data_IF_033536481661
#
_entry.id   IF_033536481661
#
_cell.length_a   1.000
_cell.length_b   1.000
_cell.length_c   1.000
_cell.angle_alpha   90.00
_cell.angle_beta   90.00
_cell.angle_gamma   90.00
#
_symmetry.space_group_name_H-M   'P 1'
#
loop_
_entity.id
_entity.type
_entity.pdbx_description
1 polymer ?
#
# COMPACT_ATOMS: atom_id res chain seq x y z
N UNK A 1 14.92 -37.36 2.82
CA UNK A 1 15.21 -35.93 3.93
C UNK A 1 14.33 -36.33 4.79
N UNK A 2 14.39 -36.29 6.51
CA UNK A 2 13.28 -36.76 6.98
C UNK A 2 13.23 -35.53 7.67
N UNK A 3 12.37 -34.25 8.06
CA UNK A 3 12.54 -33.11 8.80
C UNK A 3 11.56 -33.74 10.44
N UNK A 4 12.52 -34.31 11.27
CA UNK A 4 11.87 -34.34 12.44
C UNK A 4 11.22 -33.86 13.26
N UNK A 5 9.72 -34.26 13.63
CA UNK A 5 8.60 -33.78 14.38
C UNK A 5 8.53 -32.59 14.83
N UNK A 6 9.89 -32.70 15.71
CA UNK A 6 10.55 -31.77 16.69
C UNK A 6 10.64 -30.41 15.95
N UNK A 7 11.69 -30.66 14.91
CA UNK A 7 12.03 -29.18 13.98
C UNK A 7 10.77 -28.80 13.50
N UNK A 8 9.64 -29.21 13.19
CA UNK A 8 8.51 -28.55 12.67
C UNK A 8 8.05 -27.81 13.93
N UNK A 9 7.91 -28.18 14.79
CA UNK A 9 7.44 -27.80 16.01
C UNK A 9 8.44 -26.18 16.48
N UNK A 10 10.09 -26.59 16.49
CA UNK A 10 10.67 -25.55 16.74
C UNK A 10 10.55 -24.25 16.00
N UNK A 11 10.01 -24.38 14.74
CA UNK A 11 10.01 -23.54 13.42
C UNK A 11 8.08 -22.59 13.94
N UNK A 12 7.02 -23.74 14.16
CA UNK A 12 6.09 -22.89 14.29
C UNK A 12 6.05 -22.40 15.86
N UNK A 13 6.80 -22.60 16.85
CA UNK A 13 6.79 -21.61 18.21
C UNK A 13 7.39 -20.67 17.85
N UNK A 14 8.77 -20.24 16.79
CA UNK A 14 9.45 -19.20 16.47
C UNK A 14 8.94 -18.21 15.15
N UNK A 15 7.60 -18.76 14.47
CA UNK A 15 6.40 -18.34 13.83
C UNK A 15 5.32 -17.48 14.91
N UNK A 16 4.78 -18.30 15.99
CA UNK A 16 3.79 -17.98 16.67
C UNK A 16 4.48 -17.19 18.02
N UNK A 17 5.87 -17.03 18.58
CA UNK A 17 6.29 -15.81 19.62
C UNK A 17 6.67 -15.02 19.13
N UNK A 18 7.15 -14.83 17.74
CA UNK A 18 7.24 -13.38 16.60
C UNK A 18 5.91 -12.90 17.03
N UNK A 19 5.35 -11.76 18.05
CA UNK A 19 4.58 -10.58 18.68
C UNK A 19 5.16 -9.69 17.43
N UNK A 20 4.28 -9.38 16.00
CA UNK A 20 4.69 -8.60 15.33
C UNK A 20 5.02 -7.24 16.10
N UNK A 21 6.23 -6.52 15.52
CA UNK A 21 6.04 -5.18 16.65
C UNK A 21 4.89 -4.55 16.67
N UNK A 22 4.28 -4.01 17.30
CA UNK A 22 3.42 -3.61 17.44
C UNK A 22 3.37 -2.11 16.71
N UNK A 23 2.53 -1.51 15.65
CA UNK A 23 2.95 -0.23 15.07
C UNK A 23 2.36 0.29 16.00
N UNK A 24 3.37 1.25 16.93
CA UNK A 24 2.80 2.04 17.38
C UNK A 24 3.27 3.26 17.31
N UNK A 25 2.58 4.61 18.14
CA UNK A 25 2.93 6.08 17.80
C UNK A 25 2.48 6.74 19.04
N UNK A 26 2.99 7.98 19.67
CA UNK A 26 2.54 8.68 20.55
C UNK A 26 1.52 9.39 20.17
N UNK A 27 0.58 9.44 20.85
CA UNK A 27 -0.43 10.50 20.72
C UNK A 27 -0.22 11.97 21.03
N UNK A 28 -1.54 12.94 21.00
CA UNK A 28 -0.92 14.50 21.31
C UNK A 28 -1.21 14.45 22.83
N UNK A 29 -1.94 13.40 23.53
CA UNK A 29 -1.70 13.32 24.94
C UNK A 29 -0.92 12.41 25.54
N UNK A 30 0.29 12.49 25.23
CA UNK A 30 0.93 11.46 25.81
C UNK A 30 1.61 10.39 25.92
N UNK A 31 0.34 9.29 25.48
CA UNK A 31 0.09 8.17 24.97
C UNK A 31 1.21 7.29 23.78
N UNK A 32 1.16 5.68 24.58
CA UNK A 32 1.78 5.25 22.99
C UNK A 32 0.64 4.42 22.49
N UNK A 33 -0.22 4.66 21.59
CA UNK A 33 -1.16 4.00 20.63
C UNK A 33 -0.76 3.26 19.97
N UNK A 34 -1.85 2.18 19.34
CA UNK A 34 -1.85 1.36 18.39
C UNK A 34 -2.10 2.11 17.30
N UNK A 35 -1.17 2.28 15.90
CA UNK A 35 -1.74 2.18 14.59
C UNK A 35 -2.76 2.02 13.81
N UNK A 36 -3.13 2.83 13.21
CA UNK A 36 -4.44 1.89 12.34
C UNK A 36 -3.84 1.04 11.17
N UNK A 37 -5.29 0.16 10.92
CA UNK A 37 -4.78 -1.07 9.90
C UNK A 37 -4.08 -0.10 8.35
N UNK A 38 -4.30 -0.84 7.42
CA UNK A 38 -4.41 -0.45 6.28
C UNK A 38 -5.70 -0.20 6.20
N UNK A 39 -6.07 0.51 4.97
CA UNK A 39 -7.48 0.50 4.92
C UNK A 39 -8.36 1.37 5.45
N UNK A 40 -7.79 1.79 6.35
CA UNK A 40 -8.25 2.70 7.40
C UNK A 40 -7.42 4.39 7.67
N UNK A 41 -8.00 5.20 8.60
CA UNK A 41 -7.19 6.69 8.65
C UNK A 41 -8.08 6.59 10.33
N UNK A 42 -6.50 7.45 10.67
CA UNK A 42 -7.37 7.85 12.13
C UNK A 42 -8.76 8.44 12.78
N UNK A 43 -9.16 8.26 13.06
CA UNK A 43 -10.66 9.10 13.49
C UNK A 43 -10.27 9.61 15.12
N UNK A 44 -9.71 8.90 16.01
CA UNK A 44 -9.59 9.62 17.85
C UNK A 44 -8.57 8.50 17.86
N UNK A 45 -7.73 9.06 18.74
CA UNK A 45 -6.31 8.38 19.34
C UNK A 45 -6.56 7.15 20.81
N UNK A 46 -5.65 6.64 20.73
CA UNK A 46 -6.39 5.60 22.02
C UNK A 46 -6.16 6.50 23.33
N UNK A 47 -7.25 5.53 24.56
CA UNK A 47 -7.59 6.72 25.41
C UNK A 47 -6.88 5.80 26.89
N UNK A 48 -6.01 4.59 26.71
CA UNK A 48 -4.93 4.03 27.48
C UNK A 48 -3.39 3.54 26.92
N UNK A 49 -2.52 3.72 27.78
CA UNK A 49 -1.31 3.40 27.28
C UNK A 49 -1.28 2.04 26.65
N UNK A 50 -0.67 2.25 25.82
CA UNK A 50 -0.44 0.69 24.61
C UNK A 50 -2.02 0.62 23.85
N UNK A 51 -3.16 1.19 24.48
CA UNK A 51 -4.13 1.02 23.83
C UNK A 51 -4.74 0.94 22.31
N UNK A 52 -5.69 0.60 21.62
CA UNK A 52 -6.02 0.32 19.83
C UNK A 52 -6.66 1.79 19.82
N UNK A 53 -6.44 2.60 18.43
CA UNK A 53 -7.19 3.89 17.98
C UNK A 53 -8.20 3.47 17.97
N UNK A 54 -8.90 4.54 17.19
CA UNK A 54 -10.10 4.49 16.83
C UNK A 54 -10.16 5.03 15.21
N UNK A 55 -10.63 4.04 14.29
CA UNK A 55 -10.00 3.95 13.02
C UNK A 55 -11.20 3.93 12.47
N UNK A 56 -11.18 4.57 10.95
CA UNK A 56 -12.74 4.83 10.18
C UNK A 56 -12.22 4.20 8.80
N UNK A 57 -12.75 3.29 8.00
CA UNK A 57 -12.57 2.79 6.74
C UNK A 57 -12.29 4.11 5.37
N UNK A 58 -10.94 3.71 4.35
CA UNK A 58 -10.65 4.93 4.12
C UNK A 58 -12.58 5.20 2.83
N UNK A 59 -12.69 6.20 2.74
CA UNK A 59 -13.94 6.50 2.12
C UNK A 59 -13.64 6.29 0.30
N UNK A 60 -14.92 6.42 -0.38
CA UNK A 60 -14.33 6.00 -1.81
C UNK A 60 -13.40 6.64 -2.71
N UNK A 61 -12.62 5.82 -3.46
CA UNK A 61 -11.90 6.75 -4.29
C UNK A 61 -10.16 7.07 -3.62
N UNK A 62 -10.24 6.53 -1.84
CA UNK A 62 -8.68 6.98 -1.25
C UNK A 62 -8.32 5.88 -0.34
N UNK A 63 -7.17 5.94 -0.21
CA UNK A 63 -5.97 4.71 0.23
C UNK A 63 -5.26 4.95 1.11
N UNK A 64 -5.05 3.54 2.13
CA UNK A 64 -4.03 3.46 3.28
C UNK A 64 -3.13 2.15 3.04
N UNK A 65 -2.31 2.12 2.43
CA UNK A 65 -1.66 0.25 2.29
C UNK A 65 -0.92 0.20 3.29
N UNK A 66 -0.42 0.91 4.52
CA UNK A 66 0.42 0.51 5.54
C UNK A 66 -0.70 0.80 6.66
N UNK A 67 -0.21 0.48 7.84
CA UNK A 67 -0.60 1.12 8.74
C UNK A 67 -0.06 2.41 9.64
N UNK A 68 -1.22 3.26 10.05
CA UNK A 68 -0.68 4.54 9.85
C UNK A 68 -1.31 5.08 11.04
N UNK A 69 -0.83 6.51 11.01
CA UNK A 69 -1.50 7.52 12.11
C UNK A 69 -2.05 9.00 11.99
N UNK A 70 -2.66 8.53 10.39
CA UNK A 70 -2.82 9.08 9.23
C UNK A 70 -4.57 9.59 9.45
N UNK A 71 -4.96 11.34 9.86
CA UNK A 71 -6.17 11.66 10.12
C UNK A 71 -6.95 11.50 8.84
N UNK A 72 -6.37 11.16 7.20
CA UNK A 72 -7.08 11.33 6.22
C UNK A 72 -6.22 10.14 4.93
N UNK A 73 -7.22 9.43 4.55
CA UNK A 73 -6.34 8.49 3.72
C UNK A 73 -5.85 9.64 2.18
N UNK A 74 -4.77 8.43 1.65
CA UNK A 74 -4.73 9.39 0.61
C UNK A 74 -5.16 8.74 -0.98
N UNK A 75 -5.77 9.97 -1.29
CA UNK A 75 -6.43 10.18 -2.81
C UNK A 75 -5.92 8.87 -3.54
N UNK A 76 -6.32 8.40 -4.24
CA UNK A 76 -6.24 7.15 -5.10
C UNK A 76 -5.66 8.17 -6.55
N UNK A 77 -4.66 7.75 -7.34
CA UNK A 77 -4.03 7.44 -8.73
C UNK A 77 -5.12 8.10 -9.66
N UNK A 78 -5.33 8.85 -10.58
CA UNK A 78 -6.40 8.76 -11.57
C UNK A 78 -5.66 8.71 -13.01
N UNK A 79 -5.66 7.64 -13.76
CA UNK A 79 -5.12 7.17 -14.79
C UNK A 79 -5.39 8.29 -15.98
N UNK A 80 -4.03 8.71 -16.77
CA UNK A 80 -3.66 9.93 -17.83
C UNK A 80 -4.77 9.08 -19.06
N UNK A 81 -4.87 10.21 -19.67
CA UNK A 81 -5.26 9.89 -20.93
C UNK A 81 -4.15 8.68 -22.17
N UNK A 82 -4.54 7.86 -22.78
CA UNK A 82 -3.72 6.75 -22.52
C UNK A 82 -3.67 5.60 -22.08
N UNK A 83 -3.45 5.76 -20.63
CA UNK A 83 -2.96 4.45 -19.62
C UNK A 83 -4.19 3.69 -19.45
N UNK A 84 -3.97 2.52 -19.06
CA UNK A 84 -5.10 1.75 -18.52
C UNK A 84 -4.90 1.51 -16.77
N UNK A 85 -6.06 1.29 -16.54
CA UNK A 85 -6.22 0.89 -15.95
C UNK A 85 -6.02 -0.30 -15.26
N UNK A 86 -4.42 -0.88 -14.88
CA UNK A 86 -4.64 -2.24 -14.87
C UNK A 86 -5.01 -3.27 -13.06
N UNK A 87 -5.07 -2.29 -12.04
CA UNK A 87 -5.86 -2.34 -10.74
C UNK A 87 -6.36 -1.56 -10.17
N UNK A 88 -7.53 -1.66 -9.97
CA UNK A 88 -8.39 -0.25 -9.08
C UNK A 88 -7.95 -0.09 -8.03
N UNK A 89 -8.45 0.98 -7.48
CA UNK A 89 -8.54 1.60 -6.41
C UNK A 89 -9.25 0.55 -5.28
N UNK A 90 -8.76 0.50 -4.28
CA UNK A 90 -9.18 0.05 -2.86
C UNK A 90 -8.76 0.52 -1.53
N UNK A 91 -9.47 0.30 -0.65
CA UNK A 91 -9.23 0.93 0.78
C UNK A 91 -7.92 0.68 1.05
N UNK A 92 -7.04 -0.64 0.34
CA UNK A 92 -5.56 -0.87 0.91
C UNK A 92 -4.91 -0.42 0.19
N UNK A 93 -5.13 0.09 -1.31
CA UNK A 93 -4.63 -0.19 -2.20
C UNK A 93 -4.48 1.06 -3.76
N UNK A 94 -3.57 1.95 -3.98
CA UNK A 94 -3.85 2.87 -5.23
C UNK A 94 -4.63 2.06 -6.28
N UNK A 95 -5.05 3.19 -7.33
CA UNK A 95 -5.19 2.69 -8.37
C UNK A 95 -3.53 1.99 -9.40
N UNK A 96 -3.53 1.72 -9.85
CA UNK A 96 -2.68 1.39 -10.83
C UNK A 96 -2.61 1.40 -12.23
N UNK A 97 -2.07 2.40 -12.88
CA UNK A 97 -2.24 3.08 -14.40
C UNK A 97 -0.75 2.05 -15.38
N UNK A 98 -1.00 2.11 -16.38
CA UNK A 98 -0.26 1.22 -16.95
C UNK A 98 -0.29 2.12 -18.17
N UNK A 99 0.68 2.02 -19.40
CA UNK A 99 0.60 2.46 -20.67
C UNK A 99 0.00 0.42 -21.43
N UNK A 100 0.03 1.02 -22.34
CA UNK A 100 -0.43 0.09 -23.68
C UNK A 100 0.88 -0.71 -23.78
N UNK A 101 1.08 -2.30 -24.06
CA UNK A 101 1.82 -3.09 -24.53
C UNK A 101 2.25 -2.21 -25.48
N UNK A 102 3.84 -2.47 -24.94
CA UNK A 102 5.00 -2.16 -26.09
C UNK A 102 5.12 -0.35 -26.07
N UNK A 103 4.23 0.58 -25.37
CA UNK A 103 4.62 1.52 -24.84
C UNK A 103 5.74 1.78 -23.10
N UNK A 104 6.11 3.33 -22.85
CA UNK A 104 6.05 3.28 -21.72
C UNK A 104 5.53 4.89 -22.01
N UNK A 105 5.68 5.50 -20.48
CA UNK A 105 4.96 6.62 -19.81
C UNK A 105 6.24 7.55 -20.00
N UNK A 106 5.67 8.63 -20.71
CA UNK A 106 6.59 9.64 -20.57
C UNK A 106 6.19 10.93 -20.17
N UNK A 107 6.84 11.43 -19.06
CA UNK A 107 6.81 12.62 -18.46
C UNK A 107 6.67 13.64 -18.80
N UNK A 108 6.11 14.58 -19.11
CA UNK A 108 6.22 15.98 -20.08
C UNK A 108 6.07 17.05 -18.64
N UNK A 109 5.44 16.91 -17.82
CA UNK A 109 5.40 18.08 -16.97
C UNK A 109 5.00 17.45 -15.18
N UNK A 110 5.76 17.34 -14.30
CA UNK A 110 5.53 17.28 -12.93
C UNK A 110 4.82 15.40 -13.51
N UNK A 111 3.56 15.36 -13.11
CA UNK A 111 2.88 14.08 -13.12
C UNK A 111 2.03 13.92 -14.12
N UNK A 112 2.01 14.72 -15.17
CA UNK A 112 1.45 14.73 -16.85
C UNK A 112 2.58 14.05 -17.72
N UNK A 113 2.13 13.35 -18.19
CA UNK A 113 2.76 12.61 -19.75
C UNK A 113 1.77 11.85 -20.22
N UNK A 114 2.74 11.31 -21.85
CA UNK A 114 2.05 10.35 -21.95
C UNK A 114 2.89 9.08 -22.70
N UNK A 115 1.66 8.03 -22.62
CA UNK A 115 2.29 6.81 -22.95
C UNK A 115 3.02 6.90 -25.07
N UNK A 116 4.18 6.43 -24.82
CA UNK A 116 4.75 6.56 -26.27
C UNK A 116 5.47 4.94 -26.67
N UNK A 117 5.38 4.75 -27.71
CA UNK A 117 5.71 3.42 -28.69
C UNK A 117 7.22 3.72 -27.70
N UNK A 118 7.67 1.87 -27.65
CA UNK A 118 9.23 1.82 -27.73
C UNK A 118 9.34 1.58 -29.22
N UNK A 119 10.62 2.28 -29.64
CA UNK A 119 11.01 2.27 -30.90
C UNK A 119 11.27 0.68 -31.43
N UNK A 120 10.42 0.22 -31.77
CA UNK A 120 10.55 -0.97 -32.32
C UNK A 120 11.37 -0.74 -33.54
N UNK A 121 12.69 -1.17 -33.70
CA UNK A 121 13.45 -1.33 -34.93
C UNK A 121 12.27 -1.86 -36.17
N UNK A 122 11.55 -1.46 -36.91
CA UNK A 122 11.21 -1.67 -38.30
C UNK A 122 12.06 -1.88 -39.18
N UNK A 123 12.35 -3.31 -39.36
CA UNK A 123 13.88 -3.34 -40.38
C UNK A 123 13.15 -2.75 -41.21
N UNK A 124 14.69 -2.11 -41.99
CA UNK A 124 15.33 -1.25 -43.25
C UNK A 124 15.32 -3.20 -44.10
N UNK A 125 14.36 -3.51 -44.99
CA UNK A 125 14.40 -4.32 -46.25
C UNK A 125 13.33 -3.85 -47.31
N UNK A 126 13.51 -2.88 -47.97
CA UNK A 126 12.98 -2.37 -49.44
C UNK A 126 13.68 -3.28 -50.35
#
# INVERSE_FOLDING_TARGET
MFINKAVLLFITTLYLTKGYPSQQYESPNGLTCQMCPGGTHLTSPCSIQHGTSICTTCPPLTFSSEPNKALSCASCTICQRGQRKTFPCSTTRDTICECPEGHFWQIIVEDQGICRPHSRNVDHNS
#
